data_IF_334885137988
#
_entry.id   IF_334885137988
#
_cell.length_a   1.000
_cell.length_b   1.000
_cell.length_c   1.000
_cell.angle_alpha   90.00
_cell.angle_beta   90.00
_cell.angle_gamma   90.00
#
_symmetry.space_group_name_H-M   'P 1'
#
loop_
_entity.id
_entity.type
_entity.pdbx_description
1 polymer ?
#
# COMPACT_ATOMS: atom_id res chain seq x y z
N UNK A 1 2.41 -9.41 -3.58
CA UNK A 1 3.60 -9.49 -2.10
C UNK A 1 4.66 -9.69 -2.58
N UNK A 2 5.92 -8.65 -2.22
CA UNK A 2 7.00 -8.62 -2.95
C UNK A 2 7.34 -9.86 -2.69
N UNK A 3 8.42 -10.77 -3.49
CA UNK A 3 9.46 -11.71 -2.94
C UNK A 3 10.64 -11.65 -2.28
N UNK A 4 10.97 -12.32 -1.80
CA UNK A 4 12.63 -12.49 -1.17
C UNK A 4 13.42 -11.51 -1.61
N UNK A 5 13.59 -11.29 -2.91
CA UNK A 5 14.80 -10.64 -3.78
C UNK A 5 14.00 -9.04 -3.73
N UNK A 6 13.00 -8.52 -4.30
CA UNK A 6 12.10 -7.38 -3.80
C UNK A 6 12.35 -6.84 -2.36
N UNK A 7 12.33 -7.87 -1.73
CA UNK A 7 12.17 -7.39 -0.22
C UNK A 7 14.11 -6.85 0.37
N UNK A 8 15.33 -7.65 -0.30
CA UNK A 8 16.47 -7.28 0.08
C UNK A 8 16.12 -5.69 -1.01
N UNK A 9 15.68 -5.68 -2.15
CA UNK A 9 16.44 -4.61 -2.51
C UNK A 9 15.46 -3.05 -2.19
N UNK A 10 14.43 -3.73 -1.30
CA UNK A 10 13.54 -2.57 -0.30
C UNK A 10 14.42 -2.64 0.56
N UNK A 11 15.13 -3.46 1.26
CA UNK A 11 16.36 -3.04 2.56
C UNK A 11 17.13 -1.90 2.16
N UNK A 12 18.30 -2.42 0.99
CA UNK A 12 19.17 -1.30 0.27
C UNK A 12 18.86 -0.30 -0.81
N UNK A 13 17.71 -0.32 -0.60
CA UNK A 13 16.83 1.36 -0.95
C UNK A 13 17.01 2.25 0.46
N UNK A 14 16.45 1.75 1.66
CA UNK A 14 16.57 2.04 2.39
C UNK A 14 17.52 2.29 3.18
N UNK A 15 18.91 1.44 2.97
CA UNK A 15 20.25 2.12 3.44
C UNK A 15 21.08 3.21 2.50
N UNK A 16 20.69 2.84 1.21
CA UNK A 16 21.25 3.98 0.74
C UNK A 16 20.57 5.50 0.76
N UNK A 17 19.49 5.76 0.81
CA UNK A 17 18.72 7.00 0.75
C UNK A 17 18.33 7.22 2.18
N UNK A 18 18.27 6.45 3.12
CA UNK A 18 18.25 7.37 4.56
C UNK A 18 16.66 6.92 5.05
N UNK A 19 16.16 6.52 5.90
CA UNK A 19 14.89 6.43 6.46
C UNK A 19 14.29 7.43 6.80
N UNK A 20 14.53 8.63 6.69
CA UNK A 20 14.15 10.03 6.69
C UNK A 20 12.97 10.54 5.50
N UNK A 21 13.94 9.81 4.15
CA UNK A 21 13.90 10.14 2.92
C UNK A 21 12.27 9.58 2.41
N UNK A 22 13.11 8.24 2.86
CA UNK A 22 12.07 6.97 2.30
C UNK A 22 10.43 7.28 2.65
N UNK A 23 10.42 7.68 4.24
CA UNK A 23 9.14 8.06 4.63
C UNK A 23 8.14 9.15 4.07
N UNK A 24 9.17 10.10 3.69
CA UNK A 24 8.64 11.33 2.58
C UNK A 24 8.20 10.14 1.46
N UNK A 25 8.94 9.67 0.27
CA UNK A 25 8.56 8.85 -0.74
C UNK A 25 7.11 7.86 -0.47
N UNK A 26 6.59 7.50 0.76
CA UNK A 26 6.23 6.75 1.32
C UNK A 26 4.89 7.67 1.32
N UNK A 27 5.23 8.77 1.67
CA UNK A 27 3.76 9.93 1.47
C UNK A 27 2.93 10.61 0.61
N UNK A 28 4.07 10.75 -0.74
CA UNK A 28 4.08 11.12 -2.21
C UNK A 28 3.71 9.87 -2.35
N UNK A 29 3.63 8.38 -2.56
CA UNK A 29 3.64 7.81 -3.27
C UNK A 29 1.84 7.24 -3.07
N UNK A 30 1.66 7.27 -1.59
CA UNK A 30 0.24 7.44 -1.06
C UNK A 30 -0.89 8.39 -1.96
N UNK A 31 -0.34 9.48 -1.97
CA UNK A 31 -0.81 10.82 -2.70
C UNK A 31 -1.14 10.37 -4.35
N UNK A 32 0.14 9.88 -4.80
CA UNK A 32 -0.08 9.41 -6.22
C UNK A 32 -0.90 8.69 -6.39
N UNK A 33 -1.10 7.48 -5.86
CA UNK A 33 -2.47 6.38 -5.87
C UNK A 33 -3.73 7.05 -5.62
N UNK A 34 -3.84 8.33 -4.50
CA UNK A 34 -5.36 8.75 -4.68
C UNK A 34 -5.48 9.37 -5.53
N UNK A 35 -4.57 10.07 -5.61
CA UNK A 35 -4.66 11.14 -7.22
C UNK A 35 -5.58 10.62 -8.63
N UNK A 36 -4.31 9.21 -8.74
CA UNK A 36 -4.87 8.57 -9.79
C UNK A 36 -6.19 8.12 -9.67
N UNK A 37 -6.45 6.91 -8.48
CA UNK A 37 -8.27 6.76 -8.29
C UNK A 37 -8.97 8.28 -8.30
N UNK A 38 -8.76 8.91 -7.90
CA UNK A 38 -9.93 10.23 -8.26
C UNK A 38 -9.63 10.73 -9.76
N UNK A 39 -9.07 10.19 -10.48
CA UNK A 39 -8.91 10.92 -11.46
C UNK A 39 -9.71 9.81 -12.45
N UNK A 40 -9.42 8.73 -12.54
CA UNK A 40 -10.48 7.46 -12.94
C UNK A 40 -12.06 7.52 -12.83
N UNK A 41 -12.24 7.70 -11.28
CA UNK A 41 -13.59 8.20 -10.92
C UNK A 41 -14.34 9.08 -11.70
N UNK A 42 -13.52 10.43 -12.44
CA UNK A 42 -14.05 11.48 -13.21
C UNK A 42 -14.32 11.28 -14.83
N UNK A 43 -12.77 10.32 -14.99
CA UNK A 43 -12.91 9.85 -16.44
C UNK A 43 -12.74 8.09 -16.50
N UNK A 44 -13.46 7.48 -16.73
CA UNK A 44 -13.30 5.70 -16.78
C UNK A 44 -12.49 5.59 -17.77
N UNK A 45 -11.31 5.98 -18.02
CA UNK A 45 -10.49 5.25 -19.28
C UNK A 45 -9.36 4.21 -18.80
N UNK A 46 -9.25 3.24 -20.05
CA UNK A 46 -8.01 2.29 -19.78
C UNK A 46 -6.82 2.95 -19.55
N UNK A 47 -6.40 3.82 -20.00
CA UNK A 47 -5.29 4.96 -19.10
C UNK A 47 -5.77 5.32 -18.04
N UNK A 48 -6.32 5.53 -17.26
CA UNK A 48 -6.41 5.71 -15.79
C UNK A 48 -6.43 4.69 -15.04
N UNK A 49 -6.69 3.63 -15.53
CA UNK A 49 -6.31 2.00 -14.76
C UNK A 49 -5.32 1.80 -14.85
N UNK A 50 -4.62 1.77 -15.85
CA UNK A 50 -2.93 1.63 -16.25
C UNK A 50 -2.19 1.90 -15.23
N UNK A 51 -3.19 3.63 -14.64
CA UNK A 51 -2.07 4.82 -13.89
C UNK A 51 -2.33 3.97 -12.33
N UNK A 52 -3.70 3.32 -12.25
CA UNK A 52 -3.83 2.96 -10.79
C UNK A 52 -2.81 1.90 -10.20
N UNK A 53 -2.61 0.89 -11.67
CA UNK A 53 -2.29 -0.32 -11.30
C UNK A 53 -0.63 0.05 -11.08
N UNK A 54 -0.29 1.44 -11.67
CA UNK A 54 1.02 1.52 -11.77
C UNK A 54 1.47 2.17 -9.81
N UNK A 55 0.32 3.09 -9.86
CA UNK A 55 0.69 3.77 -8.27
C UNK A 55 0.58 2.58 -7.15
N UNK A 56 -0.07 1.45 -7.22
CA UNK A 56 -0.63 0.51 -6.59
C UNK A 56 0.85 -0.24 -6.47
N UNK A 57 1.18 -0.36 -7.14
CA UNK A 57 2.88 -1.05 -7.50
C UNK A 57 3.40 -0.15 -6.55
N UNK A 58 3.55 0.93 -6.48
CA UNK A 58 4.67 2.12 -6.31
C UNK A 58 4.24 1.82 -4.13
N UNK A 59 2.64 1.85 -4.71
CA UNK A 59 2.38 1.29 -2.94
C UNK A 59 2.53 0.17 -2.06
N UNK A 60 2.80 -0.75 -3.19
CA UNK A 60 3.47 -2.08 -2.91
C UNK A 60 4.68 -1.88 -2.01
N UNK A 61 5.62 -1.13 -3.12
CA UNK A 61 6.71 -0.97 -2.44
C UNK A 61 7.38 -0.30 -1.09
N UNK A 62 6.80 1.24 -1.00
CA UNK A 62 6.90 1.25 0.08
C UNK A 62 5.85 1.08 1.39
N UNK A 63 5.24 0.51 1.52
CA UNK A 63 4.53 -0.21 2.31
C UNK A 63 5.49 -1.55 2.72
N UNK A 64 5.82 -1.96 2.20
CA UNK A 64 7.20 -3.19 2.24
C UNK A 64 8.20 -2.04 3.03
N UNK A 65 8.66 -1.72 2.68
CA UNK A 65 10.15 -0.36 3.38
C UNK A 65 9.49 -0.12 4.47
N UNK A 66 7.89 0.28 4.86
CA UNK A 66 7.34 0.76 5.99
C UNK A 66 7.65 -0.14 6.99
N UNK A 67 7.25 -1.14 6.21
CA UNK A 67 7.34 -2.76 7.54
C UNK A 67 8.63 -2.68 8.27
N UNK A 68 9.79 -2.47 7.10
CA UNK A 68 11.64 -2.99 7.72
C UNK A 68 11.97 -1.40 8.39
N UNK A 69 11.24 -0.28 8.15
CA UNK A 69 11.40 0.43 8.83
C UNK A 69 11.09 0.62 10.36
N UNK A 70 9.57 0.33 10.44
CA UNK A 70 8.90 0.30 11.65
C UNK A 70 9.36 -1.17 12.37
N UNK A 71 10.41 -2.31 11.87
CA UNK A 71 10.45 -3.36 11.93
C UNK A 71 9.14 -4.22 12.79
N UNK A 72 7.80 -3.99 11.61
CA UNK A 72 6.50 -4.51 11.49
C UNK A 72 6.83 -5.62 10.91
N UNK A 73 6.14 -6.86 11.49
CA UNK A 73 5.89 -8.54 11.21
C UNK A 73 4.63 -8.69 10.06
N UNK A 74 4.69 -9.54 9.14
CA UNK A 74 3.42 -9.89 8.64
C UNK A 74 2.63 -10.44 9.23
N UNK A 75 2.53 -10.81 10.44
CA UNK A 75 1.76 -11.98 11.42
C UNK A 75 1.13 -10.69 11.93
N UNK A 76 1.53 -9.27 13.05
CA UNK A 76 0.85 -8.45 12.50
C UNK A 76 -0.27 -7.03 11.83
N UNK A 77 0.50 -7.24 10.93
CA UNK A 77 -0.57 -6.51 9.80
C UNK A 77 -1.59 -7.85 9.35
N UNK A 78 -1.56 -9.06 9.73
CA UNK A 78 -2.58 -10.05 9.14
C UNK A 78 -3.73 -10.09 10.12
N UNK A 79 -3.12 -9.93 11.33
CA UNK A 79 -3.84 -9.86 12.54
C UNK A 79 -4.69 -8.85 12.15
N UNK A 80 -4.43 -7.83 12.37
CA UNK A 80 -5.07 -6.44 11.61
C UNK A 80 -6.18 -6.43 10.37
N UNK A 81 -5.62 -6.99 9.84
CA UNK A 81 -7.01 -7.12 8.15
C UNK A 81 -7.75 -8.21 8.34
N UNK A 82 -7.62 -8.95 9.43
CA UNK A 82 -8.27 -10.26 9.27
C UNK A 82 -9.28 -9.47 10.21
N UNK A 83 -9.35 -9.00 11.10
CA UNK A 83 -9.80 -8.30 12.24
C UNK A 83 -10.90 -7.28 11.61
N UNK A 84 -10.41 -6.44 10.98
CA UNK A 84 -11.13 -5.30 10.10
C UNK A 84 -12.36 -6.33 8.74
N UNK A 85 -11.75 -6.63 8.14
CA UNK A 85 -12.51 -7.21 7.33
C UNK A 85 -13.58 -8.18 8.14
N UNK A 86 -13.87 -8.44 9.23
CA UNK A 86 -14.60 -9.37 9.60
C UNK A 86 -15.67 -8.45 10.32
N UNK A 87 -14.76 -7.40 11.08
CA UNK A 87 -15.82 -6.24 11.28
C UNK A 87 -16.48 -5.66 10.05
N UNK A 88 -16.07 -4.91 9.23
CA UNK A 88 -16.95 -4.58 7.98
C UNK A 88 -17.88 -5.68 7.06
N UNK A 89 -17.73 -7.46 6.98
CA UNK A 89 -18.13 -7.88 7.01
C UNK A 89 -19.70 -7.66 7.91
N UNK A 90 -19.60 -8.44 9.37
CA UNK A 90 -20.54 -8.05 10.49
C UNK A 90 -21.88 -6.65 9.64
N UNK A 91 -20.97 -5.76 9.89
CA UNK A 91 -21.56 -4.22 9.04
C UNK A 91 -22.22 -4.12 8.18
N UNK A 92 -22.19 -4.87 7.05
CA UNK A 92 -22.92 -5.08 5.88
C UNK A 92 -24.02 -6.42 6.33
N UNK A 93 -23.46 -7.28 7.12
CA UNK A 93 -24.82 -8.67 7.60
C UNK A 93 -25.71 -7.39 8.32
N UNK A 94 -25.54 -6.50 9.25
CA UNK A 94 -25.89 -5.96 10.12
C UNK A 94 -27.26 -5.03 9.39
N UNK A 95 -26.34 -4.30 8.46
CA UNK A 95 -27.51 -3.01 7.60
C UNK A 95 -28.44 -4.29 6.38
N UNK A 96 -28.32 -4.90 6.28
CA UNK A 96 -29.04 -6.09 5.35
C UNK A 96 -30.50 -6.70 6.49
N UNK A 97 -30.33 -6.67 7.71
CA UNK A 97 -31.16 -7.41 8.28
C UNK A 97 -32.60 -6.21 9.01
#
# INVERSE_FOLDING_TARGET
MLNKEQIKQCKWIIECNGIELQKFVAVEELAELQQAISKYQRETTIFNIDNIAKEMADVYIILEELKLIYSICNAEIETEIAYKIKRELKRIEDRNV
#
